data_IF_502921205935
#
_entry.id   IF_502921205935
#
_cell.length_a   1.000
_cell.length_b   1.000
_cell.length_c   1.000
_cell.angle_alpha   90.00
_cell.angle_beta   90.00
_cell.angle_gamma   90.00
#
_symmetry.space_group_name_H-M   'P 1'
#
loop_
_entity.id
_entity.type
_entity.pdbx_description
1 polymer ?
#
# COMPACT_ATOMS: atom_id res chain seq x y z
N UNK A 1 -20.67 17.87 12.94
CA UNK A 1 -19.47 17.17 12.91
C UNK A 1 -18.46 18.36 11.97
N UNK A 2 -17.52 19.14 12.63
CA UNK A 2 -16.69 20.29 12.22
C UNK A 2 -15.13 19.75 11.96
N UNK A 3 -14.72 19.65 10.83
CA UNK A 3 -13.15 19.33 9.82
C UNK A 3 -12.99 20.63 10.37
N UNK A 4 -11.39 20.95 11.28
CA UNK A 4 -11.04 21.87 10.91
C UNK A 4 -9.34 21.55 10.59
N UNK A 5 -8.34 21.99 9.83
CA UNK A 5 -7.38 22.08 9.48
C UNK A 5 -6.36 22.47 10.60
N UNK A 6 -5.47 21.42 11.20
CA UNK A 6 -4.69 22.11 12.32
C UNK A 6 -2.85 22.83 12.23
N UNK A 7 -2.65 22.38 10.81
CA UNK A 7 -1.60 23.06 10.15
C UNK A 7 -1.89 24.49 9.92
N UNK A 8 -1.45 24.83 10.86
CA UNK A 8 -1.31 26.81 10.53
C UNK A 8 -0.17 27.24 9.85
N UNK A 9 0.11 26.36 9.06
CA UNK A 9 1.45 26.96 8.38
C UNK A 9 1.16 26.85 6.92
N UNK A 10 1.80 28.13 6.23
CA UNK A 10 1.84 28.27 5.24
C UNK A 10 2.16 27.43 4.40
N UNK A 11 1.55 27.06 3.28
CA UNK A 11 2.06 26.48 1.96
C UNK A 11 3.61 26.91 1.86
N UNK A 12 4.83 26.16 1.52
CA UNK A 12 6.08 26.61 1.47
C UNK A 12 5.75 26.09 0.34
N UNK A 13 6.11 27.20 -0.81
CA UNK A 13 6.02 26.80 -2.65
C UNK A 13 7.22 26.34 -2.84
N UNK A 14 8.50 26.64 -1.99
CA UNK A 14 9.63 25.90 -2.69
C UNK A 14 9.37 24.43 -2.59
N UNK A 15 8.73 23.94 -1.60
CA UNK A 15 8.74 22.14 -1.59
C UNK A 15 7.79 21.53 -2.98
N UNK A 16 8.85 20.21 -3.27
CA UNK A 16 8.20 19.67 -4.07
C UNK A 16 6.55 19.81 -4.18
N UNK A 17 5.73 19.74 -5.62
CA UNK A 17 4.51 19.27 -5.57
C UNK A 17 3.39 18.67 -4.76
N UNK A 18 4.05 17.49 -4.68
CA UNK A 18 2.83 16.60 -3.67
C UNK A 18 3.19 16.91 -2.35
N UNK A 19 4.23 17.25 -2.08
CA UNK A 19 4.83 18.05 -0.41
C UNK A 19 3.81 19.01 0.33
N UNK A 20 3.19 19.74 -1.04
CA UNK A 20 2.49 21.37 -0.97
C UNK A 20 0.82 20.75 -0.47
N UNK A 21 0.52 19.33 -0.69
CA UNK A 21 -0.72 18.90 -0.74
C UNK A 21 -1.18 18.87 0.84
N UNK A 22 -2.14 19.07 1.31
CA UNK A 22 -3.05 18.71 2.64
C UNK A 22 -3.69 17.32 2.65
N UNK A 23 -2.96 16.33 2.50
CA UNK A 23 -2.82 14.86 1.98
C UNK A 23 -4.01 14.68 3.00
N UNK A 24 -4.01 14.62 4.49
CA UNK A 24 -4.91 14.32 5.57
C UNK A 24 -6.39 14.86 5.91
N UNK A 25 -6.40 17.07 5.05
CA UNK A 25 -7.67 16.99 4.83
C UNK A 25 -8.68 16.42 3.79
N UNK A 26 -7.47 16.51 2.82
CA UNK A 26 -8.31 16.10 1.62
C UNK A 26 -8.89 14.40 1.39
N UNK A 27 -8.14 13.71 2.29
CA UNK A 27 -8.62 12.28 2.38
C UNK A 27 -9.47 12.54 3.99
N UNK A 28 -9.31 13.11 4.51
CA UNK A 28 -10.45 13.00 5.91
C UNK A 28 -11.90 13.89 4.87
N UNK A 29 -11.91 14.20 3.97
CA UNK A 29 -12.92 14.73 3.47
C UNK A 29 -13.53 13.65 2.90
N UNK A 30 -12.78 13.06 1.89
CA UNK A 30 -12.88 11.51 0.87
C UNK A 30 -13.57 10.97 1.81
N UNK A 31 -13.32 10.30 3.40
CA UNK A 31 -13.98 9.01 4.12
C UNK A 31 -14.99 10.21 4.47
N UNK A 32 -15.52 11.30 4.98
CA UNK A 32 -16.49 11.52 5.03
C UNK A 32 -17.72 11.86 3.59
N UNK A 33 -17.20 12.05 2.51
CA UNK A 33 -18.47 12.00 1.39
C UNK A 33 -18.35 10.82 0.76
N UNK A 34 -17.10 9.48 1.03
CA UNK A 34 -17.94 7.89 1.09
C UNK A 34 -19.11 7.55 1.53
N UNK A 35 -18.78 8.30 3.37
CA UNK A 35 -20.21 7.56 4.11
C UNK A 35 -21.36 8.85 3.49
N UNK A 36 -21.33 10.16 3.28
CA UNK A 36 -22.68 11.05 3.00
C UNK A 36 -22.75 10.34 1.72
N UNK A 37 -22.46 10.27 0.47
CA UNK A 37 -22.56 10.29 -0.57
C UNK A 37 -23.49 8.61 -0.81
N UNK A 38 -22.37 7.81 -0.53
CA UNK A 38 -22.60 5.93 -1.21
C UNK A 38 -22.62 5.23 0.03
N UNK A 39 -22.78 5.96 1.20
CA UNK A 39 -22.95 4.98 2.48
C UNK A 39 -22.31 3.49 2.60
N UNK A 40 -21.10 3.99 1.59
CA UNK A 40 -20.03 3.04 1.46
C UNK A 40 -19.22 2.45 3.09
N UNK A 41 -18.80 1.16 3.50
CA UNK A 41 -18.17 0.36 4.19
C UNK A 41 -17.30 -0.10 3.43
N UNK A 42 -16.06 -0.13 3.83
CA UNK A 42 -15.38 -1.17 3.00
C UNK A 42 -15.64 -2.38 3.30
N UNK A 43 -14.99 -3.26 2.48
CA UNK A 43 -15.55 -4.58 2.27
C UNK A 43 -14.51 -5.64 2.96
N UNK A 44 -15.04 -6.69 3.49
CA UNK A 44 -14.25 -7.64 3.95
C UNK A 44 -13.62 -8.45 2.28
N UNK A 45 -11.74 -8.57 3.11
CA UNK A 45 -11.20 -8.80 2.03
C UNK A 45 -11.17 -10.27 2.09
N UNK A 46 -12.06 -11.15 1.75
CA UNK A 46 -12.25 -12.48 0.91
C UNK A 46 -11.20 -13.18 -0.01
N UNK A 47 -10.55 -12.53 -0.82
CA UNK A 47 -9.73 -12.98 -2.10
C UNK A 47 -8.12 -13.46 -1.12
N UNK A 48 -7.56 -13.13 0.32
CA UNK A 48 -6.59 -13.04 1.15
C UNK A 48 -6.80 -15.06 0.92
N UNK A 49 -4.98 -15.61 1.19
CA UNK A 49 -4.76 -16.72 1.41
C UNK A 49 -4.53 -16.72 2.89
N UNK A 50 -5.18 -16.78 4.40
CA UNK A 50 -4.89 -16.58 5.65
C UNK A 50 -4.18 -17.63 6.19
N UNK A 51 -2.92 -17.76 5.42
CA UNK A 51 -1.71 -19.05 6.27
C UNK A 51 -1.75 -18.55 7.88
N UNK A 52 -1.70 -17.71 8.30
CA UNK A 52 -1.33 -17.22 9.88
C UNK A 52 -2.53 -17.77 10.62
N UNK A 53 -3.61 -17.46 10.02
CA UNK A 53 -5.21 -17.73 10.62
C UNK A 53 -5.23 -19.56 10.72
N UNK A 54 -4.76 -20.21 9.13
CA UNK A 54 -4.92 -21.32 9.01
C UNK A 54 -3.75 -22.37 10.28
N UNK A 55 -2.72 -21.38 10.48
CA UNK A 55 -1.87 -22.23 11.29
C UNK A 55 -2.94 -22.39 13.11
N UNK A 56 -2.78 -21.35 12.98
CA UNK A 56 -4.04 -20.74 14.38
C UNK A 56 -4.52 -21.39 14.53
N UNK A 57 -5.97 -22.09 13.60
CA UNK A 57 -6.76 -22.82 13.68
C UNK A 57 -7.13 -24.14 13.25
N UNK A 58 -5.47 -24.60 12.80
CA UNK A 58 -5.08 -26.05 13.22
C UNK A 58 -4.51 -26.21 14.42
N UNK A 59 -3.67 -25.18 14.93
CA UNK A 59 -3.40 -25.32 16.47
C UNK A 59 -4.70 -25.81 17.43
N UNK A 60 -5.09 -24.59 17.57
CA UNK A 60 -6.23 -24.83 18.01
C UNK A 60 -7.46 -25.83 18.30
N UNK A 61 -7.52 -26.51 16.94
CA UNK A 61 -8.40 -27.74 16.71
C UNK A 61 -7.98 -29.06 17.59
N UNK A 62 -6.14 -29.26 17.56
CA UNK A 62 -5.62 -30.16 18.13
C UNK A 62 -5.52 -29.80 19.22
N UNK A 63 -5.03 -28.62 20.06
CA UNK A 63 -5.09 -28.40 21.64
C UNK A 63 -6.96 -28.59 21.95
N UNK A 64 -7.71 -28.32 21.10
CA UNK A 64 -9.04 -28.86 22.23
C UNK A 64 -9.54 -30.34 21.91
N UNK A 65 -9.08 -30.92 20.50
CA UNK A 65 -9.48 -32.44 20.31
C UNK A 65 -8.55 -33.13 21.00
N UNK A 66 -7.12 -33.13 20.93
CA UNK A 66 -6.30 -34.04 21.49
C UNK A 66 -5.98 -34.98 20.00
N UNK A 67 -6.16 -35.91 19.65
CA UNK A 67 -5.24 -36.84 19.04
C UNK A 67 -6.21 -37.11 17.42
N UNK A 68 -5.93 -36.53 16.21
CA UNK A 68 -6.90 -35.93 15.21
C UNK A 68 -5.68 -36.72 13.93
N UNK A 69 -6.20 -37.88 13.17
CA UNK A 69 -5.47 -37.89 12.14
C UNK A 69 -5.01 -37.16 11.16
N UNK A 70 -4.34 -36.90 9.76
CA UNK A 70 -4.11 -35.97 9.41
C UNK A 70 -5.57 -35.53 7.89
N UNK A 71 -5.90 -36.97 8.05
CA UNK A 71 -7.19 -36.04 7.39
C UNK A 71 -8.76 -35.34 7.96
N UNK A 72 -8.82 -35.95 9.39
CA UNK A 72 -9.65 -35.63 10.33
C UNK A 72 -9.81 -34.39 10.46
N UNK A 73 -8.48 -33.98 10.57
CA UNK A 73 -7.55 -32.15 10.50
C UNK A 73 -8.06 -31.68 9.77
N UNK A 74 -7.22 -32.31 8.54
CA UNK A 74 -7.96 -30.98 7.08
C UNK A 74 -9.12 -30.84 7.05
N UNK A 75 -9.76 -31.81 7.18
CA UNK A 75 -11.93 -32.19 7.09
C UNK A 75 -12.38 -30.86 8.30
N UNK A 76 -12.05 -30.56 9.39
CA UNK A 76 -12.36 -29.83 10.56
C UNK A 76 -11.39 -28.31 10.22
N UNK A 77 -10.33 -28.52 9.56
CA UNK A 77 -9.82 -26.71 9.46
C UNK A 77 -10.28 -26.52 8.02
N UNK A 78 -10.24 -27.03 6.95
CA UNK A 78 -10.33 -26.79 5.61
C UNK A 78 -11.74 -26.36 5.25
N UNK A 79 -12.60 -27.07 6.04
CA UNK A 79 -14.49 -26.29 5.97
C UNK A 79 -14.66 -25.49 6.14
N UNK A 80 -13.65 -24.41 7.16
CA UNK A 80 -14.12 -23.03 7.51
C UNK A 80 -13.97 -22.29 6.40
N UNK A 81 -15.16 -20.99 6.61
CA UNK A 81 -14.87 -20.44 5.13
C UNK A 81 -14.00 -19.36 4.81
N UNK A 82 -12.89 -19.25 5.87
CA UNK A 82 -11.88 -18.15 5.37
C UNK A 82 -10.30 -19.11 4.47
N UNK A 83 -10.94 -20.50 4.61
CA UNK A 83 -10.13 -21.04 4.08
C UNK A 83 -10.34 -22.01 2.56
N UNK A 84 -11.66 -21.48 2.25
CA UNK A 84 -11.68 -21.86 0.60
C UNK A 84 -10.81 -22.04 -0.07
N UNK A 85 -9.86 -20.90 -0.14
CA UNK A 85 -9.22 -21.01 -1.23
C UNK A 85 -7.62 -21.86 -1.13
N UNK A 86 -7.41 -21.66 0.00
CA UNK A 86 -6.11 -23.23 0.71
C UNK A 86 -6.45 -24.11 0.03
N UNK A 87 -5.06 -24.78 -0.47
CA UNK A 87 -5.48 -26.13 -1.49
C UNK A 87 -5.07 -27.08 -0.54
N UNK A 88 -5.36 -28.19 -0.48
CA UNK A 88 -4.95 -29.31 0.22
C UNK A 88 -3.45 -29.48 0.06
N UNK A 89 -2.76 -29.24 -0.80
CA UNK A 89 -1.36 -29.34 -1.10
C UNK A 89 -0.63 -27.91 0.08
N UNK A 90 -1.47 -26.75 0.02
CA UNK A 90 -0.93 -26.01 0.65
C UNK A 90 -0.76 -26.28 2.27
N UNK A 91 -2.19 -27.14 2.75
CA UNK A 91 -2.08 -27.54 4.17
C UNK A 91 -1.40 -28.62 4.07
N UNK A 92 -0.88 -29.73 3.26
CA UNK A 92 0.11 -30.10 3.61
C UNK A 92 1.51 -29.69 3.77
N UNK A 93 1.52 -28.90 3.42
CA UNK A 93 3.26 -27.76 3.05
C UNK A 93 3.04 -27.55 4.94
N UNK A 94 2.29 -26.78 4.98
CA UNK A 94 1.92 -26.89 6.43
C UNK A 94 2.12 -27.60 7.70
N UNK A 95 1.37 -28.60 7.20
CA UNK A 95 1.83 -29.89 8.40
C UNK A 95 3.03 -29.87 8.94
N UNK A 96 3.49 -30.67 7.18
CA UNK A 96 4.59 -31.32 7.54
C UNK A 96 6.23 -30.60 7.98
N UNK A 97 5.76 -28.81 7.79
CA UNK A 97 6.78 -27.97 8.31
C UNK A 97 6.17 -27.48 9.81
N UNK A 98 5.11 -27.91 10.52
CA UNK A 98 5.35 -28.01 11.59
C UNK A 98 5.25 -29.39 12.47
N UNK A 99 5.32 -30.40 11.75
CA UNK A 99 6.04 -31.44 11.99
C UNK A 99 7.46 -31.25 12.18
N UNK A 100 8.26 -30.71 11.30
CA UNK A 100 9.68 -30.42 11.58
C UNK A 100 10.08 -29.71 12.57
N UNK A 101 9.43 -28.59 12.71
CA UNK A 101 9.34 -27.71 14.06
C UNK A 101 8.95 -28.00 15.39
N UNK A 102 8.67 -28.94 15.38
CA UNK A 102 7.45 -29.71 16.67
C UNK A 102 6.24 -29.06 17.16
N UNK A 103 5.92 -28.19 16.34
CA UNK A 103 4.61 -27.92 16.49
C UNK A 103 3.69 -28.92 16.91
N UNK A 104 4.00 -30.03 15.91
CA UNK A 104 3.09 -31.03 16.43
C UNK A 104 3.83 -32.11 16.32
N UNK A 105 3.14 -33.41 16.74
CA UNK A 105 4.11 -34.65 16.04
C UNK A 105 3.02 -35.26 16.18
N UNK A 106 3.75 -36.55 15.61
CA UNK A 106 2.96 -37.83 15.29
C UNK A 106 3.29 -38.61 15.94
N UNK A 107 1.89 -39.34 16.51
CA UNK A 107 1.87 -40.76 17.15
C UNK A 107 2.14 -41.61 16.94
N UNK A 108 2.33 -43.25 17.57
CA UNK A 108 2.53 -44.31 16.84
C UNK A 108 1.43 -45.16 16.02
N UNK A 109 0.13 -44.37 16.53
CA UNK A 109 -1.23 -44.59 15.65
C UNK A 109 -0.80 -44.21 14.16
N UNK A 110 -0.51 -42.92 13.64
CA UNK A 110 0.18 -42.16 12.85
C UNK A 110 -1.30 -40.96 13.07
N UNK A 111 -1.75 -40.58 14.53
CA UNK A 111 -2.33 -39.62 14.88
C UNK A 111 -1.75 -38.40 14.68
N UNK A 112 -2.13 -37.39 14.39
CA UNK A 112 -1.44 -35.80 14.77
C UNK A 112 -1.96 -35.61 16.47
N UNK A 113 -1.03 -35.00 17.07
CA UNK A 113 -0.70 -34.45 18.40
C UNK A 113 -0.35 -32.64 18.27
N UNK A 114 -0.33 -32.19 19.50
CA UNK A 114 0.29 -30.85 20.07
C UNK A 114 1.48 -31.12 19.81
N UNK A 115 2.53 -30.72 19.53
CA UNK A 115 4.22 -30.65 20.23
C UNK A 115 4.56 -29.90 21.15
N UNK A 116 5.72 -29.93 21.18
CA UNK A 116 6.50 -29.33 22.66
C UNK A 116 6.62 -27.56 22.32
N UNK A 117 7.09 -27.60 21.05
CA UNK A 117 7.12 -26.32 20.72
C UNK A 117 5.53 -25.39 20.49
N UNK A 118 4.68 -26.19 19.86
CA UNK A 118 3.15 -26.24 20.05
C UNK A 118 2.28 -25.56 21.52
N UNK A 119 2.79 -26.49 22.34
CA UNK A 119 2.14 -26.44 23.36
C UNK A 119 2.58 -24.58 24.12
N UNK A 120 3.76 -24.51 23.82
CA UNK A 120 4.55 -23.08 24.47
C UNK A 120 3.87 -21.46 23.70
N UNK A 121 2.76 -21.87 22.51
CA UNK A 121 2.54 -21.13 22.04
C UNK A 121 0.45 -21.62 22.32
N UNK A 122 0.25 -22.56 22.30
CA UNK A 122 -1.06 -22.80 22.43
C UNK A 122 -1.22 -22.64 23.99
N UNK A 123 -0.92 -22.76 25.13
CA UNK A 123 -0.67 -22.03 26.49
C UNK A 123 -0.67 -20.88 26.47
N UNK A 124 -0.36 -19.95 25.82
CA UNK A 124 0.15 -19.10 25.87
C UNK A 124 -1.33 -17.78 25.63
N UNK A 125 -1.66 -16.99 26.55
CA UNK A 125 -2.81 -16.23 26.70
C UNK A 125 -2.71 -15.35 25.16
N UNK A 126 -1.51 -15.39 25.27
CA UNK A 126 -1.59 -13.92 23.56
C UNK A 126 -2.13 -15.48 22.35
N UNK A 127 -2.38 -16.37 22.74
CA UNK A 127 -3.24 -17.44 21.52
C UNK A 127 -4.44 -17.21 21.16
N UNK A 128 -5.19 -17.09 22.27
CA UNK A 128 -6.21 -16.57 21.85
C UNK A 128 -7.04 -15.42 21.09
N UNK A 129 -5.85 -15.00 20.61
CA UNK A 129 -6.33 -13.29 19.45
C UNK A 129 -5.21 -13.96 18.37
N UNK A 130 -5.93 -13.24 16.96
CA UNK A 130 -5.84 -13.91 15.50
C UNK A 130 -5.11 -12.61 14.83
N UNK A 131 -4.84 -11.17 15.75
CA UNK A 131 -4.95 -10.17 15.67
C UNK A 131 -3.15 -9.98 15.58
N UNK A 132 -2.15 -9.42 15.09
CA UNK A 132 -0.85 -8.79 15.60
C UNK A 132 -1.28 -7.73 16.36
N UNK A 133 -0.59 -7.82 17.80
CA UNK A 133 -0.92 -6.74 18.45
C UNK A 133 0.01 -5.71 18.24
N UNK A 134 0.10 -4.18 18.03
CA UNK A 134 0.90 -3.10 17.89
C UNK A 134 1.42 -2.94 18.92
N UNK A 135 2.29 -3.67 18.96
CA UNK A 135 3.93 -3.70 19.82
C UNK A 135 4.62 -1.81 19.69
N UNK A 136 4.15 -1.11 20.59
CA UNK A 136 4.23 -0.09 21.06
C UNK A 136 6.07 0.53 21.67
N UNK A 137 6.81 1.14 20.62
CA UNK A 137 7.76 1.44 21.15
C UNK A 137 8.06 2.47 21.97
N UNK A 138 8.37 2.81 23.36
CA UNK A 138 8.56 4.16 23.66
C UNK A 138 9.97 4.52 23.40
N UNK A 139 10.01 5.80 23.09
CA UNK A 139 10.24 6.76 22.72
C UNK A 139 11.42 7.48 23.71
N UNK A 140 12.54 7.44 23.72
CA UNK A 140 13.00 8.29 25.08
C UNK A 140 14.60 8.73 24.97
N UNK A 141 14.48 9.89 25.45
CA UNK A 141 15.86 10.75 25.38
C UNK A 141 16.17 11.90 27.01
N UNK A 142 17.15 11.74 27.44
CA UNK A 142 18.04 12.36 28.27
C UNK A 142 17.10 11.28 29.56
N UNK A 143 16.70 9.90 29.72
CA UNK A 143 16.15 9.67 30.57
C UNK A 143 14.59 9.85 30.66
N UNK A 144 14.07 11.08 30.02
CA UNK A 144 12.47 10.94 30.02
C UNK A 144 12.09 10.42 28.72
N UNK A 145 10.73 9.63 29.15
CA UNK A 145 9.96 8.88 27.62
C UNK A 145 9.14 10.45 26.99
N UNK A 146 8.91 10.33 25.53
CA UNK A 146 8.96 11.42 24.81
C UNK A 146 7.42 11.16 23.82
N UNK A 147 7.29 9.60 23.96
CA UNK A 147 5.92 9.22 23.10
C UNK A 147 5.88 8.01 23.45
N UNK A 148 5.41 7.53 22.13
CA UNK A 148 5.42 6.02 21.22
C UNK A 148 5.34 5.92 20.09
N UNK A 149 5.72 5.12 19.60
CA UNK A 149 5.87 4.52 18.22
C UNK A 149 5.63 2.98 17.75
N UNK A 150 4.50 2.98 16.80
CA UNK A 150 4.51 2.01 16.47
C UNK A 150 5.19 0.85 15.46
N UNK A 151 5.96 1.25 15.10
CA UNK A 151 7.12 1.11 14.56
C UNK A 151 8.50 2.32 14.44
N UNK A 152 9.35 1.67 14.72
CA UNK A 152 10.55 2.57 15.01
C UNK A 152 11.34 2.06 13.70
N UNK A 153 11.83 3.82 13.10
CA UNK A 153 12.54 3.89 11.99
C UNK A 153 13.90 3.54 12.93
N UNK A 154 14.96 3.26 11.78
CA UNK A 154 16.37 2.75 11.81
C UNK A 154 16.98 3.61 12.79
N UNK A 155 18.44 3.09 13.52
CA UNK A 155 19.22 3.68 13.71
C UNK A 155 19.42 5.10 13.08
N UNK A 156 19.75 6.45 13.17
CA UNK A 156 20.64 7.24 12.42
C UNK A 156 19.26 7.65 11.64
N UNK A 157 17.93 7.73 11.94
CA UNK A 157 16.99 8.54 10.96
C UNK A 157 16.40 9.57 11.99
N UNK A 158 16.03 10.27 11.64
CA UNK A 158 15.16 11.24 12.43
C UNK A 158 13.91 11.59 12.00
N UNK A 159 13.25 11.19 13.78
CA UNK A 159 12.08 11.42 14.10
C UNK A 159 11.13 12.33 14.39
N UNK A 160 9.91 12.95 14.34
CA UNK A 160 9.75 14.15 15.13
C UNK A 160 8.77 14.12 16.50
N UNK A 161 8.81 14.41 17.31
CA UNK A 161 7.26 14.08 18.51
C UNK A 161 7.93 14.68 19.47
N UNK A 162 6.76 14.90 19.86
CA UNK A 162 6.54 16.04 21.10
C UNK A 162 7.02 17.52 20.38
N UNK A 163 6.61 17.98 19.39
CA UNK A 163 7.10 18.95 19.01
C UNK A 163 8.40 19.63 18.54
N UNK A 164 9.26 18.44 18.10
CA UNK A 164 11.13 18.21 18.28
C UNK A 164 11.37 17.39 17.67
N UNK A 165 12.85 18.16 16.69
CA UNK A 165 13.35 16.61 15.70
C UNK A 165 13.75 15.88 16.79
N UNK A 166 14.03 14.59 16.81
CA UNK A 166 15.14 13.62 16.83
C UNK A 166 15.76 13.15 16.10
N UNK A 167 16.75 12.42 16.96
CA UNK A 167 17.93 11.35 15.96
C UNK A 167 17.58 10.03 16.32
N UNK A 168 17.29 8.55 15.80
CA UNK A 168 17.26 8.03 16.60
C UNK A 168 18.72 7.29 16.90
N UNK A 169 19.22 6.92 18.17
CA UNK A 169 20.58 6.95 17.88
C UNK A 169 20.36 4.47 18.60
N UNK A 170 19.59 4.23 18.58
CA UNK A 170 19.09 3.13 19.14
C UNK A 170 17.80 2.23 19.44
N UNK A 171 17.61 1.45 18.45
CA UNK A 171 16.14 0.61 18.74
C UNK A 171 16.70 -0.60 19.17
N UNK A 172 15.80 -0.70 20.58
CA UNK A 172 15.73 -2.15 21.11
C UNK A 172 14.88 -2.80 21.10
N UNK A 173 14.64 -3.83 20.50
CA UNK A 173 13.41 -4.95 20.19
C UNK A 173 12.78 -5.73 20.86
N UNK A 174 13.78 -5.80 21.79
CA UNK A 174 13.47 -6.51 23.00
C UNK A 174 12.61 -6.18 24.51
N UNK A 175 12.91 -4.73 24.41
CA UNK A 175 12.37 -3.60 25.86
C UNK A 175 11.63 -2.74 24.73
N UNK A 176 11.24 -2.85 23.84
CA UNK A 176 10.54 -1.69 22.95
C UNK A 176 10.82 -0.36 23.18
N UNK A 177 12.24 -0.23 23.39
CA UNK A 177 12.14 1.04 23.24
C UNK A 177 13.17 1.71 22.12
N UNK A 178 13.30 2.90 21.73
CA UNK A 178 14.14 3.59 20.91
C UNK A 178 14.70 4.67 21.67
N UNK A 179 15.54 4.73 21.62
CA UNK A 179 16.76 5.81 22.32
C UNK A 179 16.96 7.07 21.18
N UNK A 180 16.53 7.80 21.73
CA UNK A 180 17.03 9.28 20.75
C UNK A 180 17.77 10.42 20.93
N UNK A 181 18.42 11.19 20.29
CA UNK A 181 18.97 12.32 21.02
C UNK A 181 18.66 13.44 20.13
N UNK A 182 18.49 14.45 20.83
CA UNK A 182 18.01 15.96 20.28
C UNK A 182 18.81 15.89 19.06
N UNK A 183 17.76 16.61 17.81
CA UNK A 183 19.02 17.17 16.71
C UNK A 183 18.22 18.57 16.10
N UNK A 184 18.92 19.38 15.11
CA UNK A 184 18.45 19.79 14.74
C UNK A 184 17.71 19.63 13.50
N UNK A 185 17.18 20.63 12.49
CA UNK A 185 16.78 19.88 10.63
C UNK A 185 15.16 20.02 10.50
N UNK A 186 14.85 19.72 9.35
CA UNK A 186 13.64 19.14 9.23
C UNK A 186 13.89 17.67 9.03
N UNK A 187 12.96 17.15 9.92
CA UNK A 187 12.66 15.20 9.59
C UNK A 187 11.77 15.95 8.06
N UNK A 188 12.49 15.12 6.97
CA UNK A 188 11.25 14.71 5.52
C UNK A 188 10.12 14.63 6.42
N UNK A 189 9.22 15.12 5.41
CA UNK A 189 7.58 14.81 5.81
C UNK A 189 7.93 13.43 5.67
N UNK A 190 8.07 12.74 6.72
CA UNK A 190 7.27 11.36 7.38
C UNK A 190 6.06 11.19 6.70
N UNK A 191 5.38 11.37 6.07
CA UNK A 191 4.15 10.98 5.27
C UNK A 191 4.26 9.79 6.67
N UNK A 192 3.75 9.45 7.88
CA UNK A 192 3.95 8.57 8.48
C UNK A 192 3.42 7.51 7.62
N UNK A 193 3.48 5.96 8.17
CA UNK A 193 3.05 4.83 7.39
C UNK A 193 1.42 5.32 7.94
N UNK A 194 0.48 5.05 6.92
CA UNK A 194 -1.18 5.34 7.20
C UNK A 194 -0.92 4.24 8.28
N UNK A 195 -1.76 4.93 9.56
CA UNK A 195 -1.57 3.70 10.74
C UNK A 195 -2.44 2.27 10.19
N UNK A 196 -3.26 2.58 8.90
CA UNK A 196 -3.89 1.62 8.51
C UNK A 196 -4.21 1.18 7.30
N UNK A 197 -4.42 0.24 6.56
CA UNK A 197 -4.82 0.11 5.52
C UNK A 197 -5.64 1.07 4.85
N UNK A 198 -6.03 1.39 3.85
CA UNK A 198 -6.10 2.32 3.15
C UNK A 198 -7.17 1.76 1.31
N UNK A 199 -8.47 1.79 0.88
CA UNK A 199 -9.23 1.00 0.18
C UNK A 199 -8.73 2.06 -1.14
N UNK A 200 -9.17 1.58 -2.42
CA UNK A 200 -9.02 2.61 -3.49
C UNK A 200 -9.96 3.53 -3.24
N UNK A 201 -11.32 3.17 -3.06
CA UNK A 201 -12.31 3.70 -3.23
C UNK A 201 -12.30 4.93 -2.15
N UNK A 202 -11.52 4.99 -1.66
CA UNK A 202 -11.11 6.11 -0.80
C UNK A 202 -9.95 7.05 -1.04
N UNK A 203 -9.34 6.92 -1.85
CA UNK A 203 -8.51 7.21 -2.51
C UNK A 203 -8.95 7.65 -3.91
N UNK A 204 -9.76 6.96 -4.65
CA UNK A 204 -10.53 7.75 -5.74
C UNK A 204 -11.62 8.86 -5.29
N UNK A 205 -12.08 8.94 -4.08
CA UNK A 205 -13.29 10.07 -3.35
C UNK A 205 -12.50 10.83 -3.31
N UNK A 206 -11.08 10.45 -2.44
CA UNK A 206 -9.94 12.14 -2.35
C UNK A 206 -9.48 12.47 -3.57
N UNK A 207 -9.09 11.56 -4.86
CA UNK A 207 -8.94 12.49 -5.86
C UNK A 207 -10.19 13.25 -6.30
N UNK A 208 -12.01 12.97 -6.49
CA UNK A 208 -12.71 13.55 -6.75
C UNK A 208 -12.85 15.02 -5.83
N UNK A 209 -12.27 14.49 -4.47
CA UNK A 209 -12.34 15.73 -3.46
C UNK A 209 -11.30 17.03 -4.21
N UNK A 210 -10.80 16.50 -4.82
CA UNK A 210 -9.42 17.15 -5.05
C UNK A 210 -9.55 17.89 -6.52
N UNK A 211 -10.44 17.49 -7.34
CA UNK A 211 -10.86 17.38 -8.76
C UNK A 211 -12.47 18.89 -8.68
N UNK A 212 -13.17 18.72 -7.79
CA UNK A 212 -14.51 19.33 -7.82
C UNK A 212 -14.31 20.31 -7.21
N UNK A 213 -15.35 21.75 -7.22
CA UNK A 213 -15.55 22.82 -6.86
C UNK A 213 -16.75 22.47 -6.17
N UNK A 214 -16.88 21.55 -5.35
CA UNK A 214 -17.84 20.66 -4.01
C UNK A 214 -17.96 21.97 -2.99
N UNK A 215 -19.06 22.60 -2.60
CA UNK A 215 -18.90 23.51 -0.80
C UNK A 215 -18.96 21.99 0.20
N UNK A 216 -18.32 21.81 0.96
CA UNK A 216 -18.58 21.10 2.26
C UNK A 216 -18.71 22.30 3.04
N UNK A 217 -19.79 21.95 3.56
CA UNK A 217 -20.41 22.64 4.95
C UNK A 217 -20.28 22.71 6.17
N UNK A 218 -19.39 21.82 6.16
CA UNK A 218 -19.15 21.03 7.72
C UNK A 218 -17.73 21.68 7.73
N UNK A 219 -16.90 22.31 6.93
CA UNK A 219 -15.24 22.37 6.39
C UNK A 219 -15.64 23.59 7.74
N UNK A 220 -14.25 24.32 8.06
CA UNK A 220 -13.76 25.33 8.97
C UNK A 220 -13.85 26.57 8.07
N UNK A 221 -13.61 27.62 8.37
CA UNK A 221 -12.94 28.70 7.20
C UNK A 221 -11.98 28.27 6.45
N UNK A 222 -10.65 28.03 7.65
CA UNK A 222 -9.35 27.37 7.75
C UNK A 222 -9.28 26.29 6.59
N UNK A 223 -9.51 25.81 6.63
CA UNK A 223 -9.99 24.10 5.93
C UNK A 223 -10.71 24.41 4.68
N UNK A 224 -11.62 25.54 4.71
CA UNK A 224 -12.31 25.69 3.06
C UNK A 224 -10.79 26.49 2.85
N UNK A 225 -10.19 27.44 3.36
CA UNK A 225 -9.39 28.13 2.51
C UNK A 225 -8.25 27.26 2.10
N UNK A 226 -7.78 26.51 2.71
CA UNK A 226 -6.72 25.32 2.57
C UNK A 226 -6.88 24.31 1.24
N UNK A 227 -8.30 23.87 1.15
CA UNK A 227 -8.66 22.77 0.36
C UNK A 227 -8.54 23.74 -0.98
N UNK A 228 -9.39 24.83 -0.78
CA UNK A 228 -9.43 25.79 -2.19
C UNK A 228 -8.01 26.15 -3.01
N UNK A 229 -7.18 26.23 -2.15
CA UNK A 229 -5.56 26.04 -2.36
C UNK A 229 -4.97 25.01 -2.98
N UNK A 230 -5.45 23.95 -2.40
CA UNK A 230 -4.56 22.54 -2.98
C UNK A 230 -5.72 22.23 -4.03
N UNK A 231 -7.28 22.53 -4.49
CA UNK A 231 -7.49 22.49 -5.92
C UNK A 231 -6.50 23.64 -6.54
N UNK A 232 -6.62 24.56 -6.80
CA UNK A 232 -6.29 25.93 -7.23
C UNK A 232 -4.41 25.10 -7.93
N UNK A 233 -3.78 24.66 -6.77
CA UNK A 233 -2.16 23.68 -7.22
C UNK A 233 -2.74 22.51 -8.06
N UNK A 234 -3.63 21.62 -7.57
CA UNK A 234 -4.44 20.33 -8.61
C UNK A 234 -4.45 20.88 -10.39
N UNK A 235 -5.24 21.57 -10.25
CA UNK A 235 -5.63 22.17 -11.36
C UNK A 235 -4.32 22.80 -12.29
N UNK A 236 -3.82 23.87 -11.72
CA UNK A 236 -2.45 24.62 -12.14
C UNK A 236 -1.32 23.27 -12.95
N UNK A 237 -0.78 22.58 -12.11
CA UNK A 237 -0.34 21.41 -12.10
C UNK A 237 -0.60 20.31 -13.28
N UNK A 238 -2.23 20.33 -13.63
CA UNK A 238 -2.41 19.02 -14.75
C UNK A 238 -2.73 17.89 -13.87
N UNK A 239 -2.84 17.68 -12.51
CA UNK A 239 -2.86 16.59 -11.44
C UNK A 239 -4.54 16.20 -12.15
N UNK A 240 -5.29 17.43 -12.13
CA UNK A 240 -6.75 16.93 -12.49
C UNK A 240 -6.84 16.36 -13.88
N UNK A 241 -6.26 15.91 -14.82
CA UNK A 241 -6.06 15.62 -16.33
C UNK A 241 -5.58 14.47 -16.46
N UNK A 242 -4.22 14.16 -15.35
CA UNK A 242 -3.17 13.14 -15.46
C UNK A 242 -2.64 12.83 -14.26
N UNK A 243 -2.36 11.43 -14.03
CA UNK A 243 -1.97 11.08 -12.89
C UNK A 243 -0.35 10.88 -12.91
N UNK A 244 0.50 11.71 -13.67
CA UNK A 244 1.91 11.81 -13.95
C UNK A 244 2.08 13.36 -14.18
N UNK A 245 2.66 13.73 -13.19
CA UNK A 245 2.85 15.04 -13.77
C UNK A 245 4.01 15.23 -13.61
N UNK A 246 5.02 16.14 -15.02
CA UNK A 246 6.28 16.50 -14.75
C UNK A 246 6.66 17.44 -13.75
N UNK A 247 8.19 17.32 -13.05
CA UNK A 247 8.55 18.16 -11.57
C UNK A 247 9.73 19.14 -12.12
N UNK A 248 9.62 18.96 -13.38
CA UNK A 248 10.78 19.38 -14.05
C UNK A 248 12.04 18.46 -14.03
N UNK A 249 12.51 18.76 -15.56
CA UNK A 249 13.78 18.09 -16.40
C UNK A 249 12.84 16.44 -16.54
N UNK A 250 14.21 15.78 -15.57
CA UNK A 250 13.61 13.98 -15.76
C UNK A 250 12.78 13.39 -14.14
N UNK A 251 12.21 14.45 -13.73
CA UNK A 251 11.71 14.55 -12.60
C UNK A 251 9.78 14.31 -12.54
N UNK A 252 9.44 13.15 -12.13
CA UNK A 252 7.89 13.17 -12.45
C UNK A 252 7.19 12.38 -10.65
N UNK A 253 6.44 12.39 -10.58
CA UNK A 253 4.87 12.59 -9.86
C UNK A 253 4.06 11.77 -10.43
N UNK A 254 3.75 10.72 -9.53
CA UNK A 254 2.78 9.46 -9.80
C UNK A 254 1.98 9.58 -8.96
N UNK A 255 0.68 9.82 -9.19
CA UNK A 255 -0.68 9.67 -8.15
C UNK A 255 -1.53 8.78 -8.87
N UNK A 256 -1.24 7.24 -8.27
CA UNK A 256 -2.25 6.57 -8.92
C UNK A 256 -3.23 6.19 -8.53
N UNK A 257 -3.96 7.43 -7.06
CA UNK A 257 -5.15 6.77 -6.32
C UNK A 257 -5.66 5.32 -6.28
N UNK A 258 -4.85 4.79 -5.56
CA UNK A 258 -4.87 2.91 -5.65
C UNK A 258 -4.41 2.65 -4.02
N UNK A 259 -5.33 2.10 -3.42
CA UNK A 259 -5.22 2.04 -1.89
C UNK A 259 -4.19 1.30 -1.64
N UNK A 260 -3.51 0.70 -0.50
CA UNK A 260 -2.08 0.91 0.07
C UNK A 260 -1.75 -0.72 -0.74
N UNK A 261 -2.55 -1.63 -1.26
CA UNK A 261 -2.12 -2.60 -1.54
C UNK A 261 -2.31 -2.94 -3.40
N UNK A 262 -2.48 -2.22 -3.58
CA UNK A 262 -2.79 -2.14 -5.50
C UNK A 262 -1.51 -1.00 -5.72
N UNK A 263 -0.96 -0.14 -4.75
CA UNK A 263 -0.26 0.66 -4.82
C UNK A 263 1.10 -0.20 -4.16
N UNK A 264 1.36 -0.82 -3.38
CA UNK A 264 2.34 -1.71 -3.20
C UNK A 264 3.01 -2.22 -4.21
N UNK A 265 1.54 -2.98 -5.10
CA UNK A 265 1.97 -3.84 -6.04
C UNK A 265 2.59 -3.27 -7.52
N UNK A 266 2.14 -1.80 -7.52
CA UNK A 266 2.86 -0.66 -8.30
C UNK A 266 3.81 -0.56 -8.17
N UNK A 267 4.01 -0.33 -7.23
CA UNK A 267 5.64 -0.14 -6.62
C UNK A 267 6.69 -1.25 -7.19
N UNK A 268 6.36 -2.36 -6.85
CA UNK A 268 6.83 -3.52 -7.34
C UNK A 268 7.08 -3.37 -8.94
N UNK A 269 5.99 -3.40 -9.37
CA UNK A 269 5.83 -3.48 -10.91
C UNK A 269 6.92 -2.62 -11.55
N UNK A 270 7.04 -1.68 -10.63
CA UNK A 270 8.32 -0.17 -11.56
C UNK A 270 9.68 -0.71 -11.41
N UNK A 271 9.53 -1.05 -9.75
CA UNK A 271 10.98 -1.37 -9.43
C UNK A 271 11.32 -2.71 -9.82
N UNK A 272 10.74 -3.57 -10.40
CA UNK A 272 10.99 -5.30 -11.03
C UNK A 272 11.47 -4.97 -11.80
N UNK A 273 9.99 -4.37 -12.41
CA UNK A 273 10.07 -5.28 -13.83
C UNK A 273 10.33 -4.15 -14.81
N UNK A 274 9.73 -2.29 -14.43
CA UNK A 274 9.73 -1.84 -15.32
C UNK A 274 10.50 -0.72 -15.69
N UNK A 275 11.75 -0.73 -14.40
CA UNK A 275 12.40 0.50 -14.23
C UNK A 275 13.72 0.42 -15.27
N UNK A 276 14.09 -1.08 -16.34
CA UNK A 276 14.90 -0.76 -17.21
C UNK A 276 14.40 0.04 -18.54
N UNK A 277 12.88 -0.36 -18.84
CA UNK A 277 12.36 -0.15 -19.70
C UNK A 277 12.22 1.87 -19.95
N UNK A 278 11.97 1.91 -18.64
CA UNK A 278 11.61 3.41 -18.67
C UNK A 278 12.70 4.73 -17.92
N UNK A 279 14.22 3.54 -18.11
CA UNK A 279 15.44 4.15 -17.56
C UNK A 279 15.25 4.94 -16.22
N UNK A 280 14.35 4.40 -14.90
CA UNK A 280 14.51 4.74 -13.56
C UNK A 280 15.71 4.95 -13.22
N UNK A 281 16.09 6.09 -12.28
CA UNK A 281 17.32 6.46 -11.81
C UNK A 281 16.96 6.79 -10.04
N UNK A 282 15.96 7.18 -9.90
CA UNK A 282 15.73 7.21 -8.62
C UNK A 282 13.90 7.04 -8.35
N UNK A 283 13.78 6.64 -7.36
CA UNK A 283 12.21 5.91 -6.78
C UNK A 283 11.87 6.50 -5.17
N UNK A 284 11.10 7.13 -5.02
CA UNK A 284 10.81 7.55 -3.94
C UNK A 284 9.42 7.41 -3.24
N UNK A 285 8.43 6.92 -2.28
CA UNK A 285 7.52 6.50 -2.22
C UNK A 285 6.88 7.27 -1.32
N UNK A 286 5.19 7.77 -0.99
CA UNK A 286 4.66 8.32 -0.08
C UNK A 286 3.55 7.53 -0.29
N UNK A 287 3.54 6.05 0.41
CA UNK A 287 2.34 5.43 0.18
C UNK A 287 0.94 6.08 1.26
N UNK A 288 -0.42 5.76 0.64
CA UNK A 288 -0.57 5.49 -0.81
C UNK A 288 -1.04 6.31 -1.54
N UNK A 289 -0.52 7.91 -1.37
CA UNK A 289 -0.39 9.37 -1.71
C UNK A 289 0.42 8.79 -3.20
N UNK A 290 1.56 9.04 -3.43
CA UNK A 290 2.29 9.12 -4.60
C UNK A 290 3.45 8.83 -4.71
N UNK A 291 4.32 8.18 -5.90
CA UNK A 291 5.74 7.98 -6.06
C UNK A 291 6.49 9.02 -6.93
N UNK A 292 7.35 9.71 -6.60
CA UNK A 292 8.68 10.43 -7.10
C UNK A 292 9.61 9.57 -7.96
N UNK A 293 9.41 9.60 -9.13
CA UNK A 293 10.61 9.28 -10.01
C UNK A 293 11.06 9.81 -11.30
N UNK A 294 12.62 9.70 -11.12
CA UNK A 294 13.47 9.78 -12.25
C UNK A 294 13.74 8.79 -13.24
N UNK A 295 13.24 9.32 -14.09
CA UNK A 295 13.28 8.67 -15.63
C UNK A 295 13.76 9.53 -16.59
N UNK A 296 13.89 8.55 -17.75
CA UNK A 296 14.11 8.66 -18.58
C UNK A 296 12.87 8.58 -20.30
N UNK A 297 12.27 7.99 -20.08
CA UNK A 297 11.07 7.90 -20.25
C UNK A 297 10.29 8.71 -20.43
N UNK A 298 9.60 9.53 -21.41
CA UNK A 298 8.26 10.19 -21.42
C UNK A 298 6.91 9.32 -20.95
N UNK A 299 5.72 10.10 -21.15
CA UNK A 299 4.64 10.25 -19.93
C UNK A 299 3.92 8.97 -21.09
N UNK A 300 4.06 8.86 -22.51
CA UNK A 300 3.36 7.97 -23.41
C UNK A 300 4.53 6.64 -23.17
N UNK A 301 5.15 6.70 -23.19
CA UNK A 301 6.36 5.73 -22.84
C UNK A 301 6.16 5.12 -21.37
N UNK A 302 6.05 5.87 -20.64
CA UNK A 302 6.30 5.22 -19.10
C UNK A 302 4.68 4.51 -19.05
N UNK A 303 3.21 4.68 -19.03
CA UNK A 303 2.39 4.51 -19.18
C UNK A 303 2.28 2.92 -20.29
N UNK A 304 3.19 2.98 -21.70
CA UNK A 304 2.76 1.59 -22.26
C UNK A 304 3.88 0.61 -21.59
N UNK A 305 5.05 0.91 -21.16
CA UNK A 305 6.17 0.19 -20.57
C UNK A 305 5.51 -0.24 -19.44
N UNK A 306 4.17 0.05 -18.60
CA UNK A 306 3.94 -0.27 -17.39
C UNK A 306 2.79 -1.25 -18.31
N UNK A 307 1.97 -0.64 -19.20
CA UNK A 307 0.64 -1.81 -19.71
C UNK A 307 1.66 -2.82 -20.02
N UNK A 308 2.69 -3.07 -21.21
CA UNK A 308 3.60 -4.02 -21.29
C UNK A 308 3.91 -4.59 -20.13
N UNK A 309 4.34 -4.86 -19.35
CA UNK A 309 5.40 -5.62 -18.33
C UNK A 309 4.02 -5.92 -17.36
N UNK A 310 2.54 -5.47 -17.21
CA UNK A 310 1.63 -5.77 -16.15
C UNK A 310 0.86 -6.95 -17.03
N UNK A 311 1.20 -7.20 -18.81
CA UNK A 311 0.20 -8.18 -19.70
C UNK A 311 1.89 -9.70 -19.79
N UNK A 312 2.75 -9.25 -19.41
CA UNK A 312 3.98 -10.23 -19.67
C UNK A 312 3.90 -10.96 -17.83
N UNK A 313 3.80 -10.24 -17.05
CA UNK A 313 4.19 -10.50 -15.24
C UNK A 313 2.57 -11.17 -15.35
N UNK A 314 2.57 -12.31 -15.12
CA UNK A 314 1.06 -12.76 -15.19
C UNK A 314 1.30 -13.39 -14.03
N UNK A 315 2.48 -14.50 -12.86
CA UNK A 315 2.62 -14.73 -11.85
C UNK A 315 2.92 -14.17 -10.30
N UNK A 316 1.74 -14.15 -9.63
CA UNK A 316 2.28 -13.04 -8.60
C UNK A 316 3.52 -13.22 -7.77
N UNK A 317 3.97 -14.34 -7.71
CA UNK A 317 5.02 -14.59 -7.53
C UNK A 317 6.40 -13.81 -7.85
N UNK A 318 6.81 -13.43 -8.98
CA UNK A 318 7.56 -12.35 -9.85
C UNK A 318 7.12 -10.49 -9.10
N UNK A 319 6.38 -10.34 -8.41
CA UNK A 319 6.12 -9.29 -7.94
C UNK A 319 7.01 -9.41 -6.55
N UNK A 320 7.70 -10.18 -5.71
CA UNK A 320 8.33 -10.99 -4.39
C UNK A 320 9.86 -10.12 -4.98
N UNK A 321 10.43 -9.96 -4.54
CA UNK A 321 12.09 -9.83 -4.18
C UNK A 321 12.47 -11.19 -3.88
N UNK A 322 13.80 -11.57 -5.09
CA UNK A 322 14.42 -13.21 -4.44
C UNK A 322 14.22 -13.32 -3.10
N UNK A 323 14.64 -12.80 -1.78
CA UNK A 323 14.97 -13.50 -1.14
C UNK A 323 13.94 -12.50 -0.08
N UNK A 324 12.85 -12.25 -0.24
CA UNK A 324 12.34 -11.67 0.32
C UNK A 324 11.14 -12.42 1.25
N UNK A 325 10.75 -12.62 2.73
CA UNK A 325 9.81 -13.51 3.31
C UNK A 325 9.08 -12.19 4.18
N UNK A 326 7.65 -11.63 3.47
CA UNK A 326 7.18 -10.64 4.32
C UNK A 326 6.50 -11.09 5.32
N UNK A 327 6.58 -10.97 6.55
CA UNK A 327 5.78 -11.18 8.07
C UNK A 327 4.78 -9.91 7.93
N UNK A 328 3.75 -10.13 7.90
CA UNK A 328 2.75 -9.43 8.02
C UNK A 328 1.50 -9.47 8.54
N UNK A 329 1.50 -11.09 9.50
CA UNK A 329 0.40 -11.26 10.26
C UNK A 329 1.04 -12.57 11.05
N UNK A 330 0.62 -12.27 12.77
CA UNK A 330 0.82 -13.07 13.91
C UNK A 330 1.49 -14.13 14.04
N UNK A 331 1.43 -15.05 12.97
CA UNK A 331 1.70 -16.17 13.31
C UNK A 331 2.39 -16.78 12.10
N UNK A 332 3.12 -15.46 11.77
CA UNK A 332 3.88 -16.02 9.83
C UNK A 332 5.21 -16.39 10.01
N UNK A 333 5.78 -16.06 11.58
CA UNK A 333 7.30 -16.86 11.74
C UNK A 333 6.98 -18.27 12.18
N UNK A 334 6.10 -18.91 12.53
CA UNK A 334 5.64 -20.36 12.55
C UNK A 334 5.28 -20.80 11.38
N UNK A 335 5.33 -20.37 10.28
CA UNK A 335 4.57 -20.72 8.95
C UNK A 335 6.40 -20.89 7.87
N UNK A 336 5.83 -21.92 6.68
CA UNK A 336 7.49 -22.17 5.94
C UNK A 336 7.73 -21.37 4.67
N UNK A 337 8.25 -20.36 4.36
CA UNK A 337 8.93 -19.11 4.02
C UNK A 337 7.85 -19.42 2.72
N UNK A 338 7.81 -20.20 1.57
CA UNK A 338 6.87 -20.73 1.06
C UNK A 338 5.64 -20.43 0.84
N UNK A 339 5.14 -20.44 2.30
CA UNK A 339 3.56 -20.48 2.26
C UNK A 339 3.14 -18.90 2.70
N UNK A 340 4.27 -18.26 3.02
CA UNK A 340 4.47 -16.47 3.48
C UNK A 340 4.48 -15.97 2.58
N UNK A 341 5.32 -16.33 1.58
CA UNK A 341 5.51 -15.62 0.27
C UNK A 341 4.43 -15.55 -0.81
N UNK A 342 3.41 -16.94 -0.86
CA UNK A 342 2.39 -17.23 -1.44
C UNK A 342 1.75 -16.25 -0.63
N UNK A 343 1.54 -16.15 0.60
CA UNK A 343 0.22 -15.30 1.03
C UNK A 343 0.28 -14.04 0.71
N UNK A 344 1.42 -13.80 0.91
CA UNK A 344 1.79 -12.14 0.47
C UNK A 344 0.67 -12.08 -0.86
N UNK A 345 2.22 -12.62 -1.88
CA UNK A 345 2.02 -12.29 -3.04
C UNK A 345 0.53 -12.47 -3.91
N UNK A 346 -0.35 -13.69 -3.23
CA UNK A 346 -1.94 -13.90 -3.91
C UNK A 346 -2.93 -13.39 -3.02
N UNK A 347 -2.37 -13.01 -1.80
CA UNK A 347 -3.74 -12.25 -0.75
C UNK A 347 -3.40 -11.25 -0.14
N UNK A 348 -2.40 -10.15 -0.42
CA UNK A 348 -2.30 -9.15 0.35
C UNK A 348 -1.83 -7.92 -1.18
N UNK A 349 -1.21 -8.44 -1.97
CA UNK A 349 -0.78 -7.58 -2.94
C UNK A 349 -1.89 -7.08 -3.87
N UNK A 350 -2.84 -6.47 -4.34
CA UNK A 350 -3.35 -5.99 -5.13
C UNK A 350 -3.23 -5.92 -6.61
N UNK A 351 -2.25 -7.20 -6.73
CA UNK A 351 -2.31 -6.68 -8.67
C UNK A 351 -3.45 -7.31 -9.80
N UNK A 352 -4.55 -7.72 -9.11
CA UNK A 352 -5.73 -6.93 -10.35
C UNK A 352 -5.75 -5.84 -10.55
N UNK A 353 -6.00 -5.56 -9.39
CA UNK A 353 -6.94 -3.81 -9.24
C UNK A 353 -5.82 -2.62 -9.67
N UNK A 354 -4.56 -2.95 -9.40
CA UNK A 354 -3.01 -2.53 -9.91
C UNK A 354 -2.86 -2.67 -11.32
N UNK A 355 -3.58 -3.92 -12.01
CA UNK A 355 -3.24 -3.98 -13.27
C UNK A 355 -4.76 -2.97 -14.35
N UNK A 356 -5.55 -3.39 -13.37
CA UNK A 356 -6.60 -2.96 -14.41
C UNK A 356 -6.57 -1.19 -14.18
N UNK A 357 -5.62 -0.78 -13.11
CA UNK A 357 -5.75 0.58 -13.09
C UNK A 357 -4.02 1.11 -14.18
N UNK A 358 -3.43 -0.08 -14.52
CA UNK A 358 -2.24 0.38 -15.53
C UNK A 358 -2.83 -0.03 -16.60
N UNK A 359 -3.73 -0.46 -17.40
CA UNK A 359 -4.21 -1.04 -18.11
C UNK A 359 -5.34 0.58 -18.72
N UNK A 360 -6.06 1.02 -17.87
CA UNK A 360 -6.87 2.47 -17.76
C UNK A 360 -5.96 3.87 -18.15
N UNK A 361 -4.99 3.51 -17.58
CA UNK A 361 -4.01 4.72 -18.24
C UNK A 361 -3.26 4.44 -19.50
N UNK A 362 -3.25 3.39 -19.87
CA UNK A 362 -2.73 3.47 -21.53
C UNK A 362 -3.76 3.70 -22.04
N UNK A 363 -4.71 3.08 -22.12
CA UNK A 363 -5.99 3.46 -23.10
C UNK A 363 -6.30 4.83 -23.12
N UNK A 364 -6.52 5.41 -22.06
CA UNK A 364 -6.32 6.80 -22.28
C UNK A 364 -5.95 7.63 -22.99
N UNK A 365 -4.05 7.66 -22.95
CA UNK A 365 -3.11 7.96 -23.01
C UNK A 365 -3.57 8.01 -24.74
N UNK A 366 -3.77 6.23 -25.59
CA UNK A 366 -3.93 5.91 -26.62
C UNK A 366 -5.09 7.09 -27.43
N UNK A 367 -5.82 6.89 -26.94
CA UNK A 367 -7.18 7.52 -27.61
C UNK A 367 -6.71 9.49 -27.24
N UNK A 368 -6.18 9.59 -26.73
CA UNK A 368 -5.61 11.05 -26.48
C UNK A 368 -5.03 11.54 -28.14
N UNK A 369 -3.93 10.62 -28.19
CA UNK A 369 -3.31 10.86 -29.20
C UNK A 369 -3.74 10.48 -30.67
N UNK A 370 -4.76 9.66 -30.66
CA UNK A 370 -5.70 9.06 -32.35
C UNK A 370 -6.27 10.20 -32.38
N UNK A 371 -7.18 11.12 -31.52
CA UNK A 371 -7.81 12.17 -31.32
C UNK A 371 -7.06 13.49 -31.67
N UNK A 372 -5.71 13.82 -31.19
CA UNK A 372 -4.86 14.93 -31.84
C UNK A 372 -4.14 15.00 -33.03
N UNK A 373 -4.30 13.50 -33.31
CA UNK A 373 -3.75 13.22 -35.01
C UNK A 373 -4.90 13.48 -35.97
N UNK A 374 -6.07 13.13 -35.63
CA UNK A 374 -7.66 13.44 -36.31
C UNK A 374 -7.76 14.40 -36.71
N UNK A 375 -7.58 15.92 -35.30
CA UNK A 375 -7.56 16.89 -35.85
C UNK A 375 -6.45 17.85 -36.61
N UNK A 376 -4.90 17.43 -36.39
CA UNK A 376 -4.46 17.86 -37.30
C UNK A 376 -4.47 17.11 -38.47
N UNK A 377 -4.75 16.15 -38.61
CA UNK A 377 -5.11 15.52 -40.33
C UNK A 377 -6.35 15.94 -41.06
N UNK A 378 -7.22 16.84 -39.81
CA UNK A 378 -8.52 17.45 -40.27
C UNK A 378 -8.12 19.32 -40.59
N UNK A 379 -7.37 19.92 -40.14
CA UNK A 379 -6.85 21.23 -39.75
C UNK A 379 -6.19 21.35 -40.92
N UNK A 380 -4.72 20.20 -41.84
CA UNK A 380 -4.15 20.19 -42.76
C UNK A 380 -4.72 19.74 -43.96
N UNK A 381 -6.19 19.60 -43.90
CA UNK A 381 -6.79 19.19 -45.17
C UNK A 381 -7.71 19.99 -45.45
N UNK A 382 -7.92 21.23 -44.44
CA UNK A 382 -8.78 22.67 -44.88
C UNK A 382 -7.31 23.22 -45.51
N UNK A 383 -6.58 23.32 -44.74
CA UNK A 383 -5.23 24.59 -45.80
C UNK A 383 -4.81 23.32 -46.91
N UNK A 384 -5.10 22.48 -47.61
CA UNK A 384 -4.81 22.08 -48.94
C UNK A 384 -6.15 22.30 -49.64
N UNK A 385 -7.20 22.93 -49.45
CA UNK A 385 -8.13 22.89 -50.38
C UNK A 385 -8.72 24.25 -50.65
N UNK A 386 -8.02 25.46 -50.20
CA UNK A 386 -8.00 26.49 -50.52
C UNK A 386 -7.34 27.19 -51.58
N UNK A 387 -6.41 26.55 -51.90
CA UNK A 387 -5.52 27.05 -53.04
C UNK A 387 -5.95 26.66 -54.82
N UNK A 388 -7.01 26.05 -55.13
CA UNK A 388 -7.41 25.85 -55.93
C UNK A 388 -8.82 27.15 -56.55
N UNK A 389 -8.16 27.94 -57.18
CA UNK A 389 -9.64 28.89 -57.39
C UNK A 389 -8.70 30.26 -58.02
N UNK A 390 -8.19 30.67 -58.53
CA UNK A 390 -7.99 31.86 -59.24
C UNK A 390 -6.89 31.56 -60.79
N UNK A 391 -7.44 31.68 -61.56
CA UNK A 391 -7.12 32.43 -63.08
C UNK A 391 -7.93 31.96 -63.99
N UNK A 392 -7.76 33.00 -65.23
CA UNK A 392 -8.14 34.51 -64.95
C UNK A 392 -9.50 34.64 -65.99
#
# INVERSE_FOLDING_TARGET
>A
MCIRDRREDEVDSREMLPAQLPWELIHGIGLVESWREDHWVEPPRLERLPFSLLYHQTMATLASEGELTPAELARRVLTLSPFRRISPQDYRTLLLHLLDTDHIQRTERGGLIVGLAGERVTSGFKFYAVFQENEEYSVRADGQELGTLVQPPPAGEKIAIAGRVWEVEEVDPKRHIVWCRLTEGRVPAFFGLCPGDIHTHILEKTCEVLCSDTDYPYLMPNARKRLAQARSLAQHSGMTTTPLINLGGSFWALFPWLGTYPFLALERLIRIHAAADIGLTNFETSRPWFIVLRMKASAPEFFRALADVADRVQDPMCYLYPDEVPLFEKYDEALPAELVRKGFACGVLGIDEMRARVKSWAGAFQGGTESAARLQAEDGRQLSGSSQGAAP
#
